data_IF_193369394442
#
_entry.id   IF_193369394442
#
_cell.length_a   1.000
_cell.length_b   1.000
_cell.length_c   1.000
_cell.angle_alpha   90.00
_cell.angle_beta   90.00
_cell.angle_gamma   90.00
#
_symmetry.space_group_name_H-M   'P 1'
#
loop_
_entity.id
_entity.type
_entity.pdbx_description
1 polymer ?
#
# COMPACT_ATOMS: atom_id res chain seq x y z
N UNK A 1 22.09 5.13 -24.13
CA UNK A 1 21.06 4.75 -24.14
C UNK A 1 20.59 6.39 -22.94
N UNK A 2 20.38 7.21 -23.24
CA UNK A 2 19.62 8.43 -23.18
C UNK A 2 18.63 7.98 -22.38
N UNK A 3 18.27 7.81 -20.85
CA UNK A 3 17.22 7.60 -20.22
C UNK A 3 16.45 8.70 -21.01
N UNK A 4 15.05 8.77 -21.83
CA UNK A 4 14.07 10.03 -21.40
C UNK A 4 13.85 10.14 -19.87
N UNK A 5 14.16 10.81 -19.32
CA UNK A 5 13.49 11.58 -18.53
C UNK A 5 11.78 11.40 -18.59
N UNK A 6 11.37 10.84 -17.67
CA UNK A 6 9.45 11.32 -18.16
C UNK A 6 9.43 12.18 -16.79
N UNK A 7 8.69 13.29 -17.04
CA UNK A 7 7.86 13.84 -16.12
C UNK A 7 6.90 13.63 -15.60
N UNK A 8 6.80 12.98 -14.68
CA UNK A 8 5.45 12.20 -13.52
C UNK A 8 4.16 13.56 -14.05
N UNK A 9 3.30 13.30 -14.29
CA UNK A 9 1.95 13.47 -14.24
C UNK A 9 1.50 14.37 -13.05
N UNK A 10 1.28 15.52 -12.72
CA UNK A 10 0.71 16.47 -11.07
C UNK A 10 -0.39 16.83 -11.78
N UNK A 11 -1.79 16.14 -11.13
CA UNK A 11 -2.86 16.74 -11.60
C UNK A 11 -4.18 16.51 -10.16
N UNK A 12 -5.25 17.37 -9.99
CA UNK A 12 -6.20 17.03 -8.74
C UNK A 12 -7.32 15.62 -9.89
N UNK A 13 -7.88 15.75 -8.72
CA UNK A 13 -8.64 14.59 -8.33
C UNK A 13 -10.34 15.14 -7.93
N UNK A 14 -11.05 15.05 -9.22
CA UNK A 14 -12.75 16.12 -8.69
C UNK A 14 -13.16 14.72 -7.42
N UNK A 15 -13.31 15.14 -6.22
CA UNK A 15 -14.07 14.57 -5.10
C UNK A 15 -15.64 14.64 -5.57
N UNK A 16 -16.24 13.33 -5.77
CA UNK A 16 -18.04 13.09 -6.01
C UNK A 16 -18.70 12.56 -4.91
N UNK A 17 -18.75 13.41 -3.94
CA UNK A 17 -19.95 12.84 -3.01
C UNK A 17 -19.48 11.66 -2.02
N UNK A 18 -17.98 12.26 -1.50
CA UNK A 18 -16.96 11.04 -0.78
C UNK A 18 -16.08 10.32 -1.14
N UNK A 19 -15.81 10.64 -2.39
CA UNK A 19 -14.80 9.54 -3.27
C UNK A 19 -13.48 9.75 -2.79
N UNK A 20 -13.30 11.05 -1.50
CA UNK A 20 -11.78 10.99 -1.14
C UNK A 20 -10.56 9.83 -1.36
N UNK A 21 -11.59 8.80 -0.45
CA UNK A 21 -10.60 7.67 -0.50
C UNK A 21 -10.28 6.74 -1.58
N UNK A 22 -10.91 7.28 -2.81
CA UNK A 22 -10.54 6.95 -4.30
C UNK A 22 -9.55 7.35 -4.68
N UNK A 23 -9.79 8.59 -4.89
CA UNK A 23 -8.59 10.02 -5.15
C UNK A 23 -7.30 9.57 -4.34
N UNK A 24 -7.18 9.38 -3.33
CA UNK A 24 -6.04 9.31 -1.98
C UNK A 24 -5.30 8.35 -2.81
N UNK A 25 -5.93 6.97 -3.25
CA UNK A 25 -5.30 6.03 -3.58
C UNK A 25 -4.78 5.71 -5.45
N UNK A 26 -6.00 6.52 -5.70
CA UNK A 26 -5.41 6.54 -7.18
C UNK A 26 -4.24 7.57 -7.56
N UNK A 27 -3.71 8.52 -6.82
CA UNK A 27 -2.53 9.39 -6.81
C UNK A 27 -1.39 8.75 -6.23
N UNK A 28 -1.70 7.64 -5.04
CA UNK A 28 -0.32 6.96 -4.19
C UNK A 28 -0.23 6.36 -6.28
N UNK A 29 -1.29 5.37 -6.88
CA UNK A 29 -0.83 4.56 -7.54
C UNK A 29 -0.29 5.37 -8.83
N UNK A 30 -0.44 6.24 -9.19
CA UNK A 30 -0.09 7.38 -10.39
C UNK A 30 1.39 7.76 -9.82
N UNK A 31 1.67 7.64 -8.60
CA UNK A 31 3.65 7.44 -8.06
C UNK A 31 4.08 6.79 -8.63
N UNK A 32 3.61 5.58 -8.64
CA UNK A 32 4.71 4.24 -9.58
C UNK A 32 5.05 4.65 -11.43
N UNK A 33 6.79 4.95 -11.15
CA UNK A 33 7.24 4.66 -12.48
C UNK A 33 6.66 3.91 -13.37
N UNK A 34 6.97 2.27 -13.02
CA UNK A 34 6.46 1.59 -14.27
C UNK A 34 4.75 1.27 -14.49
N UNK A 35 3.94 2.04 -14.09
CA UNK A 35 2.88 1.83 -14.20
C UNK A 35 2.59 3.72 -15.35
N UNK A 36 3.32 4.58 -15.27
CA UNK A 36 3.47 5.94 -16.28
C UNK A 36 4.44 5.22 -17.39
N UNK A 37 5.50 4.81 -17.21
CA UNK A 37 6.36 4.23 -17.77
C UNK A 37 5.51 3.58 -19.03
N UNK A 38 4.32 2.69 -18.74
CA UNK A 38 3.03 1.63 -18.94
C UNK A 38 2.13 2.44 -19.77
N UNK A 39 1.95 3.21 -19.33
CA UNK A 39 0.61 4.54 -19.53
C UNK A 39 1.48 5.13 -20.96
N UNK A 40 2.19 5.62 -20.51
CA UNK A 40 3.25 6.51 -21.80
C UNK A 40 3.16 5.82 -22.76
N UNK A 41 3.61 4.49 -22.79
CA UNK A 41 4.10 3.35 -23.67
C UNK A 41 2.81 2.77 -24.30
N UNK A 42 1.73 3.09 -23.87
CA UNK A 42 -0.10 2.67 -24.11
C UNK A 42 0.31 0.91 -24.14
N UNK A 43 0.39 0.80 -23.15
CA UNK A 43 0.83 -0.62 -23.08
C UNK A 43 -0.16 -1.38 -22.39
N UNK A 44 -1.31 -0.28 -21.41
CA UNK A 44 -2.27 -0.95 -21.00
C UNK A 44 -3.23 -1.93 -21.33
N UNK A 45 -4.35 -2.78 -20.99
CA UNK A 45 -4.80 -4.07 -21.06
C UNK A 45 -6.29 -3.58 -21.76
N UNK A 46 -6.08 -3.11 -22.88
CA UNK A 46 -7.70 -2.45 -23.14
C UNK A 46 -8.11 -3.81 -22.99
N UNK A 47 -8.64 -5.28 -22.80
CA UNK A 47 -10.08 -5.48 -22.61
C UNK A 47 -9.97 -5.55 -21.33
N UNK A 48 -9.20 -5.06 -19.91
CA UNK A 48 -9.38 -4.88 -18.99
C UNK A 48 -10.30 -3.27 -18.46
N UNK A 49 -11.62 -3.32 -17.76
CA UNK A 49 -12.34 -2.36 -18.03
C UNK A 49 -11.58 -1.40 -16.56
N UNK A 50 -11.14 -2.26 -15.82
CA UNK A 50 -10.78 -1.00 -14.70
C UNK A 50 -9.66 -0.11 -15.48
N UNK A 51 -8.43 -0.96 -15.72
CA UNK A 51 -7.02 -0.41 -16.29
C UNK A 51 -7.47 0.49 -17.60
N UNK A 52 -8.45 -0.15 -18.55
CA UNK A 52 -9.04 1.54 -19.41
C UNK A 52 -9.21 2.54 -18.33
N UNK A 53 -10.18 2.71 -17.44
CA UNK A 53 -10.04 3.62 -16.94
C UNK A 53 -8.93 4.32 -16.50
N UNK A 54 -8.08 3.37 -15.31
CA UNK A 54 -7.32 4.24 -14.79
C UNK A 54 -6.02 5.01 -16.06
N UNK A 55 -6.14 4.14 -17.34
CA UNK A 55 -5.44 4.77 -18.16
C UNK A 55 -5.76 6.02 -18.58
N UNK A 56 -7.82 6.21 -18.84
CA UNK A 56 -8.20 7.13 -19.39
C UNK A 56 -7.60 8.49 -18.27
N UNK A 57 -7.88 8.06 -16.84
CA UNK A 57 -8.01 9.12 -15.96
C UNK A 57 -6.82 9.98 -15.61
N UNK A 58 -5.42 9.04 -16.18
CA UNK A 58 -4.42 9.40 -16.49
C UNK A 58 -3.82 10.25 -17.46
N UNK A 59 -4.13 9.88 -18.78
CA UNK A 59 -4.47 10.14 -19.85
C UNK A 59 -4.69 11.32 -19.83
N UNK A 60 -5.84 11.89 -19.54
CA UNK A 60 -6.71 13.42 -19.44
C UNK A 60 -6.40 14.12 -18.17
N UNK A 61 -5.30 13.66 -17.47
CA UNK A 61 -5.19 14.45 -15.72
C UNK A 61 -6.35 14.18 -15.44
N UNK A 62 -7.44 13.90 -14.87
CA UNK A 62 -8.40 13.20 -14.50
C UNK A 62 -9.43 14.07 -14.76
N UNK A 63 -9.51 14.50 -16.12
CA UNK A 63 -10.81 14.94 -16.62
C UNK A 63 -11.85 14.13 -17.51
N UNK A 64 -11.26 12.82 -17.68
CA UNK A 64 -12.07 11.73 -18.43
C UNK A 64 -11.60 10.28 -17.19
N UNK A 65 -12.83 9.34 -17.39
CA UNK A 65 -12.60 7.91 -17.01
C UNK A 65 -12.83 7.69 -15.54
N UNK A 66 -12.62 9.20 -14.63
CA UNK A 66 -13.17 8.94 -13.24
C UNK A 66 -14.28 8.57 -12.86
N UNK A 67 -15.54 9.16 -13.43
CA UNK A 67 -17.05 8.62 -13.30
C UNK A 67 -16.75 7.64 -13.67
N UNK A 68 -16.49 6.89 -14.55
CA UNK A 68 -16.88 5.47 -14.70
C UNK A 68 -16.18 4.70 -13.72
N UNK A 69 -14.83 4.76 -13.32
CA UNK A 69 -14.19 4.08 -12.39
C UNK A 69 -14.81 4.31 -10.79
N UNK A 70 -15.55 5.34 -10.46
CA UNK A 70 -16.01 5.45 -9.37
C UNK A 70 -17.19 4.46 -9.55
N UNK A 71 -18.24 4.27 -10.47
CA UNK A 71 -18.91 3.13 -11.05
C UNK A 71 -18.90 1.64 -10.39
N UNK A 72 -17.48 1.56 -11.52
CA UNK A 72 -17.40 -0.26 -10.83
C UNK A 72 -16.64 -0.64 -9.43
N UNK A 73 -16.26 0.59 -8.87
CA UNK A 73 -15.76 0.48 -7.51
C UNK A 73 -16.48 0.90 -6.65
N UNK A 74 -17.88 1.82 -6.41
CA UNK A 74 -18.68 1.77 -6.03
C UNK A 74 -19.89 0.52 -5.68
N UNK A 75 -19.84 -0.07 -6.68
CA UNK A 75 -20.77 -1.07 -7.03
C UNK A 75 -19.89 -2.29 -6.73
N UNK A 76 -18.88 -2.61 -5.93
CA UNK A 76 -17.91 -3.37 -5.90
C UNK A 76 -17.39 -3.28 -4.14
N UNK A 77 -17.13 -2.08 -3.86
CA UNK A 77 -17.27 -2.21 -2.37
C UNK A 77 -17.90 -1.21 -1.62
N UNK A 78 -18.71 -0.49 -2.26
CA UNK A 78 -19.83 0.23 -1.61
C UNK A 78 -21.25 -0.29 -1.92
N UNK A 79 -21.21 -1.31 -2.30
CA UNK A 79 -23.37 -1.69 -2.85
C UNK A 79 -24.31 -1.41 -1.99
N UNK A 80 -24.23 -0.59 -0.86
CA UNK A 80 -24.88 0.11 0.02
C UNK A 80 -25.05 1.06 -0.35
N UNK A 81 -24.37 2.16 -1.05
CA UNK A 81 -24.32 3.38 -1.80
C UNK A 81 -24.05 4.34 -1.07
N UNK A 82 -23.53 3.87 0.25
CA UNK A 82 -23.36 5.68 1.28
C UNK A 82 -21.86 5.35 1.76
N UNK A 83 -21.29 6.40 1.97
CA UNK A 83 -20.36 6.49 3.22
C UNK A 83 -18.80 7.08 2.73
N UNK A 84 -18.08 7.04 3.40
CA UNK A 84 -16.57 7.02 2.64
C UNK A 84 -15.73 5.50 3.13
N UNK A 85 -15.10 5.11 1.82
CA UNK A 85 -15.03 4.00 1.70
C UNK A 85 -13.46 3.99 2.48
N UNK A 86 -12.46 2.67 2.27
CA UNK A 86 -10.90 2.55 2.54
C UNK A 86 -10.39 2.58 1.37
N UNK A 87 -9.09 3.40 1.60
CA UNK A 87 -8.02 3.36 0.36
C UNK A 87 -7.13 1.87 0.24
N UNK A 88 -6.93 1.28 1.79
CA UNK A 88 -6.72 -0.01 1.61
C UNK A 88 -7.31 -1.01 0.95
N UNK A 89 -8.72 -0.68 1.18
CA UNK A 89 -9.73 -2.02 0.26
C UNK A 89 -9.88 -1.31 -0.97
N UNK A 90 -9.88 0.06 -1.68
CA UNK A 90 -9.42 -0.14 -2.89
C UNK A 90 -8.08 -1.00 -3.40
N UNK A 91 -6.96 -0.69 -3.04
CA UNK A 91 -5.81 -0.63 -3.37
C UNK A 91 -5.85 -2.57 -3.42
N UNK A 92 -6.25 -3.19 -2.90
CA UNK A 92 -6.58 -4.79 -2.65
C UNK A 92 -7.28 -5.07 -4.08
N UNK A 93 -8.57 -4.24 -4.36
CA UNK A 93 -9.37 -4.13 -5.72
C UNK A 93 -8.91 -4.12 -6.57
N UNK A 94 -7.60 -3.02 -6.76
CA UNK A 94 -7.23 -2.68 -7.89
C UNK A 94 -5.90 -3.78 -8.12
N UNK A 95 -5.12 -4.47 -7.38
CA UNK A 95 -4.36 -5.84 -7.19
C UNK A 95 -5.04 -6.99 -7.82
N UNK A 96 -6.35 -7.25 -7.20
CA UNK A 96 -7.14 -7.85 -7.86
C UNK A 96 -7.68 -8.00 -9.15
N UNK A 97 -7.75 -6.68 -9.56
CA UNK A 97 -8.78 -6.42 -10.98
C UNK A 97 -6.98 -5.86 -12.02
N UNK A 98 -6.03 -5.55 -11.29
CA UNK A 98 -4.83 -5.29 -12.74
C UNK A 98 -4.16 -5.96 -12.12
N UNK A 99 -3.57 -6.85 -12.81
CA UNK A 99 -2.73 -8.13 -12.94
C UNK A 99 -1.40 -7.19 -13.03
N UNK A 100 -1.11 -6.06 -13.70
CA UNK A 100 0.27 -5.56 -13.65
C UNK A 100 -0.03 -4.77 -12.13
N UNK A 101 -0.89 -4.41 -11.47
CA UNK A 101 -0.37 -3.95 -10.33
C UNK A 101 -0.39 -4.54 -9.48
N UNK A 102 -0.76 -5.95 -9.31
CA UNK A 102 -1.01 -7.44 -8.56
C UNK A 102 0.69 -7.82 -8.50
N UNK A 103 1.26 -7.63 -9.82
CA UNK A 103 2.58 -8.34 -9.90
C UNK A 103 3.40 -7.97 -9.00
N UNK A 104 2.99 -6.51 -8.96
CA UNK A 104 4.36 -5.00 -8.26
C UNK A 104 3.96 -5.38 -7.02
N UNK A 105 2.92 -5.89 -6.14
CA UNK A 105 2.52 -5.77 -5.00
C UNK A 105 2.75 -6.93 -4.24
N UNK A 106 2.09 -7.91 -5.16
CA UNK A 106 1.55 -9.15 -3.81
C UNK A 106 3.11 -9.68 -3.65
N UNK A 107 3.19 -10.17 -2.33
CA UNK A 107 4.68 -11.40 -1.67
C UNK A 107 3.91 -12.06 -1.16
N UNK A 108 4.33 -12.50 -0.73
CA UNK A 108 4.62 -14.09 0.05
C UNK A 108 4.69 -14.09 1.20
N UNK A 109 3.67 -14.31 1.96
CA UNK A 109 4.21 -14.90 3.75
C UNK A 109 4.07 -16.11 4.16
N UNK A 110 4.88 -16.52 5.28
CA UNK A 110 4.59 -17.77 5.89
C UNK A 110 4.14 -17.60 7.31
N UNK A 111 3.21 -18.24 8.05
CA UNK A 111 2.65 -18.49 9.67
C UNK A 111 3.45 -20.34 9.87
N UNK A 112 4.33 -19.70 10.63
CA UNK A 112 4.74 -20.69 11.12
C UNK A 112 4.79 -21.25 12.48
N UNK A 113 4.83 -22.77 12.75
CA UNK A 113 3.85 -23.10 14.04
C UNK A 113 4.59 -24.00 14.30
N UNK A 114 5.48 -24.01 15.42
CA UNK A 114 6.08 -25.22 15.96
C UNK A 114 5.68 -25.67 17.49
N UNK A 115 5.69 -26.99 17.61
CA UNK A 115 4.99 -27.69 18.68
C UNK A 115 5.74 -27.26 20.41
N UNK A 116 6.03 -26.96 21.12
CA UNK A 116 7.02 -26.82 22.07
C UNK A 116 7.44 -28.27 22.85
N UNK A 117 6.46 -29.24 22.41
CA UNK A 117 6.43 -30.57 23.27
C UNK A 117 7.25 -31.17 22.36
N UNK A 118 7.26 -31.52 20.78
CA UNK A 118 7.64 -32.54 19.82
C UNK A 118 7.99 -31.73 18.62
N UNK A 119 8.22 -33.00 17.77
CA UNK A 119 8.72 -32.43 16.42
C UNK A 119 7.76 -31.37 15.22
N UNK A 120 6.59 -31.51 15.86
CA UNK A 120 5.40 -31.00 15.08
C UNK A 120 5.62 -29.78 14.73
N UNK A 121 5.50 -29.57 13.20
CA UNK A 121 5.76 -28.27 12.59
C UNK A 121 5.28 -28.13 11.76
N UNK A 122 4.81 -26.66 11.47
CA UNK A 122 3.35 -26.67 10.24
C UNK A 122 3.70 -25.08 9.51
N UNK A 123 3.80 -25.18 8.35
CA UNK A 123 3.91 -23.75 7.59
C UNK A 123 2.26 -23.71 6.96
N UNK A 124 1.66 -22.73 7.08
CA UNK A 124 0.99 -21.89 6.29
C UNK A 124 1.17 -20.61 5.54
N UNK A 125 1.04 -20.58 4.30
CA UNK A 125 2.02 -19.65 3.19
C UNK A 125 0.64 -18.99 2.58
N UNK A 126 0.78 -17.81 2.52
CA UNK A 126 -0.24 -16.70 2.02
C UNK A 126 0.37 -15.56 1.33
N UNK A 127 -0.41 -14.87 0.45
CA UNK A 127 0.12 -13.81 -0.43
C UNK A 127 -1.02 -12.48 0.12
N UNK A 128 -0.27 -11.65 0.42
CA UNK A 128 -0.13 -10.45 0.60
C UNK A 128 -0.43 -9.14 0.05
N UNK A 129 -1.06 -8.14 -0.28
CA UNK A 129 -0.60 -6.60 -1.29
C UNK A 129 -0.25 -5.82 -0.15
N UNK A 130 -0.28 -6.05 1.08
CA UNK A 130 -0.24 -5.35 2.02
C UNK A 130 0.04 -5.59 3.39
N UNK A 131 1.40 -5.32 4.20
CA UNK A 131 1.81 -5.64 5.30
C UNK A 131 1.05 -4.99 6.69
N UNK A 132 0.29 -5.40 7.25
CA UNK A 132 -0.10 -4.56 8.41
C UNK A 132 0.57 -4.20 9.42
N UNK A 133 0.34 -3.26 10.20
CA UNK A 133 1.22 -2.53 11.24
C UNK A 133 -0.19 -2.56 12.39
N UNK A 134 0.89 -3.10 13.85
CA UNK A 134 -0.19 -2.90 14.64
C UNK A 134 0.78 -1.99 15.72
N UNK A 135 0.97 -0.56 15.55
CA UNK A 135 1.87 -0.29 16.42
C UNK A 135 1.97 -1.01 18.24
N UNK A 136 2.33 -1.34 19.18
CA UNK A 136 2.49 -2.04 20.44
C UNK A 136 3.05 -1.00 21.13
N UNK A 137 3.56 0.35 20.71
CA UNK A 137 3.41 1.47 21.68
C UNK A 137 3.42 2.72 21.25
N UNK A 138 3.24 4.43 21.37
CA UNK A 138 3.73 5.17 20.75
C UNK A 138 4.67 5.39 20.19
N UNK A 139 4.98 6.06 19.10
CA UNK A 139 5.60 6.86 18.29
C UNK A 139 6.82 5.28 17.77
N UNK A 140 6.11 4.03 17.50
CA UNK A 140 7.15 3.12 17.19
C UNK A 140 7.42 3.67 15.53
N UNK A 141 8.38 3.33 15.68
CA UNK A 141 8.91 3.04 13.95
C UNK A 141 8.33 1.84 12.78
N UNK A 142 8.06 2.37 11.83
CA UNK A 142 7.56 1.29 10.79
C UNK A 142 8.71 -0.07 10.76
N UNK A 143 9.91 0.52 10.66
CA UNK A 143 11.12 -0.76 10.98
C UNK A 143 10.38 -1.81 12.36
N UNK A 144 10.59 -1.14 13.49
CA UNK A 144 10.49 -1.41 14.82
C UNK A 144 9.21 -2.39 14.78
N UNK A 145 7.75 -1.67 13.79
CA UNK A 145 6.82 -2.75 14.10
C UNK A 145 6.71 -3.68 13.12
N UNK A 146 7.51 -4.04 11.88
CA UNK A 146 7.77 -5.13 11.40
C UNK A 146 8.83 -6.39 12.00
N UNK A 147 9.67 -5.91 12.55
CA UNK A 147 10.69 -6.87 13.45
C UNK A 147 9.89 -6.98 14.57
N UNK A 148 9.17 -6.64 15.26
CA UNK A 148 8.13 -6.92 16.22
C UNK A 148 6.95 -8.23 16.01
N UNK A 149 6.25 -7.64 14.65
CA UNK A 149 5.49 -8.31 14.05
C UNK A 149 5.74 -9.63 13.68
N UNK A 150 7.43 -9.68 13.23
CA UNK A 150 7.43 -11.15 12.72
C UNK A 150 8.67 -12.33 14.03
N UNK A 151 8.44 -11.41 15.29
CA UNK A 151 8.85 -11.83 16.62
C UNK A 151 8.26 -13.49 16.52
N UNK A 152 9.19 -14.54 17.01
CA UNK A 152 8.28 -15.88 17.49
C UNK A 152 7.06 -15.28 18.75
N UNK A 153 6.07 -15.64 18.85
CA UNK A 153 5.54 -15.39 20.02
C UNK A 153 4.50 -16.97 20.55
N UNK A 154 4.42 -16.85 21.61
CA UNK A 154 4.07 -18.61 22.31
C UNK A 154 3.02 -18.34 23.08
N UNK A 155 1.86 -19.48 22.03
CA UNK A 155 0.52 -19.47 22.15
C UNK A 155 0.52 -20.78 23.54
N UNK A 156 0.09 -20.15 24.39
CA UNK A 156 -0.18 -21.62 25.83
C UNK A 156 -0.89 -22.44 25.77
N UNK A 157 -2.59 -22.02 25.36
CA UNK A 157 -3.50 -22.63 24.75
C UNK A 157 -3.91 -23.77 23.61
N UNK A 158 -3.35 -23.33 22.66
CA UNK A 158 -2.96 -24.34 21.47
C UNK A 158 -2.48 -25.67 21.77
N UNK A 159 -3.57 -26.58 21.24
CA UNK A 159 -3.15 -27.91 21.57
C UNK A 159 -2.70 -28.72 20.27
N UNK A 160 -1.61 -29.47 20.43
CA UNK A 160 -0.63 -30.22 19.45
C UNK A 160 -1.72 -31.37 18.82
N UNK A 161 -1.63 -31.52 17.61
CA UNK A 161 -2.90 -32.47 16.44
C UNK A 161 -1.64 -33.96 16.93
N UNK A 162 -0.62 -33.77 17.05
CA UNK A 162 0.35 -35.17 17.22
C UNK A 162 0.55 -35.68 18.70
N UNK A 163 0.97 -34.65 19.59
CA UNK A 163 0.92 -35.36 20.82
C UNK A 163 0.17 -34.92 22.12
N UNK A 164 -1.04 -34.02 21.47
CA UNK A 164 -1.77 -33.58 22.37
C UNK A 164 -1.82 -32.63 23.58
N UNK A 165 -0.46 -32.23 23.78
CA UNK A 165 0.08 -31.37 24.66
C UNK A 165 -0.18 -29.56 24.31
N UNK A 166 -0.73 -29.09 25.18
CA UNK A 166 -0.54 -27.54 25.21
C UNK A 166 0.67 -26.70 24.97
N UNK A 167 0.54 -25.80 24.14
CA UNK A 167 1.85 -24.87 23.43
C UNK A 167 2.28 -25.09 22.30
N UNK A 168 2.54 -23.79 21.85
CA UNK A 168 3.57 -23.86 20.30
C UNK A 168 4.11 -22.55 19.91
N UNK A 169 4.92 -22.25 19.61
CA UNK A 169 5.70 -21.00 19.36
C UNK A 169 5.26 -20.78 17.63
N UNK A 170 4.52 -19.35 17.44
CA UNK A 170 3.83 -18.94 16.20
C UNK A 170 5.00 -18.33 15.66
N UNK A 171 5.62 -18.14 14.57
CA UNK A 171 5.89 -16.67 13.93
C UNK A 171 5.32 -16.50 12.39
N UNK A 172 5.71 -15.20 12.10
CA UNK A 172 5.00 -14.87 11.04
C UNK A 172 6.13 -14.05 10.03
N UNK A 173 6.62 -14.51 9.07
CA UNK A 173 7.77 -14.17 8.28
C UNK A 173 7.69 -13.73 6.99
N UNK A 174 7.89 -12.40 6.43
CA UNK A 174 8.04 -12.52 4.68
C UNK A 174 8.85 -13.11 4.22
N UNK A 175 7.94 -13.90 3.13
CA UNK A 175 8.78 -15.51 2.34
C UNK A 175 9.20 -14.37 1.12
N UNK A 176 8.57 -13.46 0.81
CA UNK A 176 9.23 -12.68 -0.41
C UNK A 176 8.95 -11.03 -0.78
N UNK A 177 9.93 -10.44 -1.20
CA UNK A 177 9.73 -9.16 -1.09
C UNK A 177 9.27 -8.17 -2.22
N UNK A 178 7.71 -7.43 -2.67
CA UNK A 178 7.58 -6.97 -3.77
C UNK A 178 8.21 -6.04 -4.23
N UNK A 179 8.11 -5.32 -5.59
CA UNK A 179 8.76 -4.23 -6.03
C UNK A 179 8.11 -3.34 -5.38
N UNK A 180 6.39 -3.10 -4.95
CA UNK A 180 6.27 -2.29 -4.06
C UNK A 180 5.63 -2.46 -2.87
N UNK A 181 6.90 -2.13 -2.02
CA UNK A 181 6.27 -2.72 -0.29
C UNK A 181 5.26 -1.54 0.86
N UNK A 182 3.72 -2.07 0.32
CA UNK A 182 2.91 -1.43 1.43
C UNK A 182 2.88 -1.73 3.00
N UNK A 183 2.57 -0.79 3.70
CA UNK A 183 2.21 -1.01 5.23
C UNK A 183 0.67 -0.45 5.32
N UNK A 184 -0.10 -0.90 6.27
CA UNK A 184 -1.51 -0.33 6.42
C UNK A 184 -1.01 -0.48 8.11
N UNK A 185 -1.31 0.90 8.63
CA UNK A 185 -0.82 1.37 9.95
C UNK A 185 -2.81 1.01 10.35
N UNK A 186 -3.33 -0.38 11.09
CA UNK A 186 -4.08 -0.78 10.99
C UNK A 186 -4.80 0.24 12.52
N UNK A 187 -3.96 1.38 13.66
CA UNK A 187 -4.65 1.68 14.81
C UNK A 187 -4.45 3.15 14.49
N UNK A 188 -5.63 3.62 14.40
CA UNK A 188 -6.02 5.48 14.71
C UNK A 188 -5.34 5.89 15.59
N UNK A 189 -4.92 5.63 16.79
CA UNK A 189 -4.14 6.35 18.00
C UNK A 189 -3.10 5.87 17.92
N UNK A 190 -1.75 5.29 16.74
CA UNK A 190 -1.00 5.38 17.64
C UNK A 190 0.10 6.39 16.06
N UNK A 191 0.82 7.01 16.33
CA UNK A 191 1.93 7.40 15.73
C UNK A 191 3.01 6.37 15.00
N UNK A 192 2.95 6.18 13.87
CA UNK A 192 3.98 5.44 12.97
C UNK A 192 5.50 6.61 12.46
N UNK A 193 6.26 6.60 13.46
CA UNK A 193 7.55 7.45 12.55
C UNK A 193 8.05 6.20 11.55
N UNK A 194 8.27 6.69 10.50
CA UNK A 194 8.88 6.26 9.06
C UNK A 194 10.32 7.17 8.54
N UNK A 195 11.21 6.27 7.62
CA UNK A 195 12.41 6.64 6.66
C UNK A 195 11.86 6.67 5.76
N UNK A 196 12.61 7.45 5.21
CA UNK A 196 12.63 7.58 3.50
C UNK A 196 12.90 6.60 2.92
N UNK A 197 13.81 6.15 3.42
CA UNK A 197 14.53 5.04 3.23
C UNK A 197 14.32 3.43 4.01
N UNK A 198 13.80 2.47 3.74
CA UNK A 198 13.75 1.32 4.25
C UNK A 198 14.22 0.01 3.94
N UNK A 199 15.70 -0.43 4.75
CA UNK A 199 16.12 -1.54 4.90
C UNK A 199 15.44 -2.66 5.22
N UNK A 200 14.97 -3.97 4.33
CA UNK A 200 14.82 -4.85 4.69
C UNK A 200 15.46 -6.09 3.95
N UNK A 201 15.94 -7.42 4.77
CA UNK A 201 16.62 -8.38 4.51
C UNK A 201 17.67 -7.67 3.37
N UNK A 202 18.21 -6.71 3.37
CA UNK A 202 19.78 -5.91 2.31
C UNK A 202 19.22 -5.86 1.43
N UNK A 203 17.55 -5.55 0.91
CA UNK A 203 16.42 -4.68 0.15
C UNK A 203 16.80 -3.34 0.22
N UNK A 204 16.78 -2.42 -0.30
CA UNK A 204 16.68 -1.10 -0.28
C UNK A 204 15.20 -0.66 -1.09
N UNK A 205 14.16 -0.02 0.15
CA UNK A 205 13.22 0.87 -0.45
C UNK A 205 12.93 2.25 -0.29
N UNK A 206 12.65 2.94 -1.09
CA UNK A 206 12.19 4.12 -0.99
C UNK A 206 10.94 4.63 -1.00
N UNK A 207 10.89 5.68 0.37
CA UNK A 207 8.78 5.62 0.71
C UNK A 207 8.70 7.16 -0.50
N UNK A 208 7.67 6.87 -1.51
CA UNK A 208 7.03 7.52 -2.26
C UNK A 208 5.56 7.95 -1.85
N UNK A 209 4.75 7.02 -1.51
CA UNK A 209 3.69 7.31 -1.28
C UNK A 209 3.12 7.37 0.58
N UNK A 210 2.08 8.17 0.61
CA UNK A 210 1.62 8.12 2.30
C UNK A 210 0.38 8.44 2.20
N UNK A 211 -0.48 8.00 2.29
CA UNK A 211 -1.74 7.59 2.49
C UNK A 211 -2.63 8.01 3.79
N UNK A 212 -3.03 9.18 3.87
CA UNK A 212 -3.59 9.68 4.88
C UNK A 212 -5.58 9.97 5.23
N UNK A 213 -5.42 9.75 6.45
CA UNK A 213 -6.94 9.86 6.99
C UNK A 213 -7.14 10.58 8.31
N UNK A 214 -8.03 11.27 8.64
CA UNK A 214 -8.42 11.75 10.07
C UNK A 214 -9.29 11.55 10.89
N UNK A 215 -10.06 10.48 9.71
CA UNK A 215 -11.31 10.29 10.28
C UNK A 215 -12.91 10.28 9.82
N UNK A 216 -12.30 11.55 8.92
CA UNK A 216 -13.46 12.14 7.86
C UNK A 216 -13.11 12.48 6.60
N UNK A 217 -11.76 12.33 6.45
CA UNK A 217 -11.40 12.87 4.76
C UNK A 217 -10.11 12.18 4.55
N UNK A 218 -9.61 11.57 3.60
CA UNK A 218 -8.68 10.96 2.72
C UNK A 218 -7.63 12.27 1.42
N UNK A 219 -6.15 11.80 1.80
CA UNK A 219 -5.51 12.78 0.67
C UNK A 219 -4.18 11.76 0.65
N UNK A 220 -3.91 12.37 0.02
CA UNK A 220 -1.93 11.42 -0.12
C UNK A 220 -0.86 12.51 -0.70
N UNK A 221 0.50 12.03 0.26
CA UNK A 221 1.31 12.57 -0.33
C UNK A 221 2.16 11.60 -0.98
N UNK A 222 2.94 12.33 -2.15
CA UNK A 222 3.34 11.43 -3.16
C UNK A 222 4.33 12.36 -3.74
N UNK A 223 5.71 11.23 -4.20
CA UNK A 223 6.87 12.02 -4.58
C UNK A 223 7.38 11.12 -5.77
N UNK A 224 8.16 11.90 -6.81
CA UNK A 224 8.81 11.43 -8.25
C UNK A 224 10.04 10.63 -7.30
N UNK A 225 10.50 9.26 -7.95
CA UNK A 225 11.61 8.79 -7.95
C UNK A 225 12.58 9.07 -8.92
N UNK A 226 13.86 9.36 -8.13
CA UNK A 226 14.90 8.22 -6.99
C UNK A 226 14.09 9.74 -5.73
N UNK A 227 14.62 9.27 -4.44
CA UNK A 227 14.75 10.08 -3.30
C UNK A 227 15.44 11.60 -3.47
N UNK A 228 15.17 12.40 -3.01
CA UNK A 228 15.26 13.62 -3.42
C UNK A 228 14.13 14.79 -3.85
N UNK A 229 13.84 14.22 -4.66
CA UNK A 229 12.29 14.91 -5.36
C UNK A 229 11.33 15.65 -4.11
N UNK A 230 10.99 16.76 -4.26
CA UNK A 230 9.38 17.64 -3.65
C UNK A 230 8.42 16.20 -3.45
N UNK A 231 8.13 16.52 -2.28
CA UNK A 231 6.80 15.55 -1.64
C UNK A 231 5.69 16.78 -2.56
N UNK A 232 4.68 16.53 -3.08
CA UNK A 232 3.36 16.72 -3.54
C UNK A 232 2.36 16.10 -3.10
N UNK A 233 1.55 17.14 -2.55
CA UNK A 233 0.34 16.79 -1.37
C UNK A 233 -0.83 16.69 -2.32
N UNK A 234 -1.70 15.68 -2.75
CA UNK A 234 -2.71 15.51 -3.19
C UNK A 234 -4.20 15.56 -2.30
N UNK A 235 -4.81 16.33 -2.44
CA UNK A 235 -6.36 16.49 -1.12
C UNK A 235 -7.31 16.79 -2.59
N UNK A 236 -8.13 16.19 -3.13
CA UNK A 236 -8.86 15.58 -4.30
C UNK A 236 -8.48 17.42 -5.51
N UNK A 237 -8.87 17.85 -5.50
CA UNK A 237 -8.20 19.39 -6.71
C UNK A 237 -7.11 20.02 -6.04
N UNK A 238 -7.07 19.88 -4.85
CA UNK A 238 -6.06 20.91 -4.15
C UNK A 238 -4.51 19.85 -4.35
N UNK A 239 -3.90 19.90 -5.19
CA UNK A 239 -2.43 19.62 -5.54
C UNK A 239 -1.49 21.00 -5.03
N UNK A 240 -0.61 20.41 -4.22
CA UNK A 240 0.88 21.60 -3.28
C UNK A 240 2.01 20.63 -3.22
N UNK A 241 2.90 21.38 -4.02
CA UNK A 241 3.98 21.23 -3.52
C UNK A 241 4.76 21.81 -2.46
N UNK A 242 5.78 20.55 -1.58
CA UNK A 242 6.46 20.45 -0.31
C UNK A 242 7.70 20.69 -0.90
N UNK A 243 8.66 21.53 0.32
CA UNK A 243 9.81 21.51 -0.34
C UNK A 243 10.20 20.17 -0.53
N UNK A 244 11.49 19.62 -1.01
CA UNK A 244 12.37 18.52 -0.88
C UNK A 244 12.66 17.82 0.38
N UNK A 245 13.03 18.69 1.78
CA UNK A 245 13.39 18.27 2.65
C UNK A 245 11.99 18.36 3.82
N UNK A 246 10.99 18.63 3.39
CA UNK A 246 9.67 18.71 4.13
C UNK A 246 8.91 17.30 4.05
N UNK A 247 9.28 16.37 4.72
CA UNK A 247 9.05 15.46 4.64
C UNK A 247 7.44 15.07 5.16
N UNK A 248 6.25 14.46 4.68
CA UNK A 248 5.23 14.43 5.81
C UNK A 248 5.11 13.66 6.66
N UNK A 249 5.07 14.66 7.93
CA UNK A 249 5.40 13.92 9.18
C UNK A 249 3.61 13.96 9.76
N UNK A 250 2.70 13.26 9.41
CA UNK A 250 1.14 13.35 10.06
C UNK A 250 1.25 11.93 11.19
N UNK A 251 0.30 12.15 12.24
CA UNK A 251 0.00 11.23 13.09
C UNK A 251 -1.40 10.60 12.02
N UNK A 252 -1.80 10.76 11.20
CA UNK A 252 -3.17 10.38 10.31
C UNK A 252 -2.91 9.52 8.80
N UNK A 253 -1.46 9.04 9.27
CA UNK A 253 -0.63 7.95 8.08
C UNK A 253 -1.67 6.37 7.89
N UNK A 254 -2.20 6.10 7.29
CA UNK A 254 -2.78 4.95 6.60
C UNK A 254 -1.69 3.65 6.11
N UNK A 255 -1.60 4.26 5.01
CA UNK A 255 -0.75 3.37 4.40
C UNK A 255 0.62 4.36 3.63
N UNK A 256 1.60 3.40 3.77
CA UNK A 256 3.38 4.07 3.47
C UNK A 256 3.49 3.18 2.27
N UNK A 257 3.86 3.35 0.96
CA UNK A 257 4.19 2.78 0.07
C UNK A 257 5.82 2.77 -0.41
N UNK A 258 6.28 1.68 -0.54
CA UNK A 258 7.93 1.85 -0.56
C UNK A 258 8.54 1.28 -2.39
N UNK A 259 8.46 1.98 -2.75
CA UNK A 259 9.65 0.82 -3.97
C UNK A 259 10.53 0.83 -3.63
N UNK A 260 11.31 -0.78 -4.25
CA UNK A 260 12.61 -1.27 -4.17
C UNK A 260 13.23 -1.02 -4.86
N UNK A 261 14.82 -0.28 -4.74
CA UNK A 261 15.81 -0.09 -5.21
C UNK A 261 16.41 -1.16 -5.69
N UNK A 262 17.31 -0.63 -6.97
CA UNK A 262 18.06 -1.80 -7.56
C UNK A 262 19.39 -2.06 -6.64
#
# INVERSE_FOLDING_TARGET
>A
MESTQFTMKSFGLRNQRGSCWVNAALQAIFRIPDLQQRFHEEKHDKSNPVEVCLYQIWASSGLEGLKDFYSVVNTTLMPAGEGIGDSHELLEFLCDKVQFLDKMFRFKVANNLACSNCEYRDTHRESMVEFPIVPSRPKQSASEAIVDACRPVTIEDWKCEKCSKKGCTKQFLMASFPQILTFHVTSMDSTVTYSSILTLNKINYALFAVICFDGGHWWTYGRDLPPGKPWVCYNDMNVRTHGANQFPLHDNMRLLMYYRLT
#
